data_IF_101453173825
#
_entry.id   IF_101453173825
#
_cell.length_a   1.000
_cell.length_b   1.000
_cell.length_c   1.000
_cell.angle_alpha   90.00
_cell.angle_beta   90.00
_cell.angle_gamma   90.00
#
_symmetry.space_group_name_H-M   'P 1'
#
loop_
_entity.id
_entity.type
_entity.pdbx_description
1 polymer ?
#
# COMPACT_ATOMS: atom_id res chain seq x y z
N UNK A 1 23.08 -19.60 73.66
CA UNK A 1 23.02 -18.41 74.06
C UNK A 1 23.84 -17.29 73.04
N UNK A 2 23.36 -16.33 72.11
CA UNK A 2 23.91 -15.85 71.16
C UNK A 2 24.56 -15.39 69.93
N UNK A 3 24.44 -15.44 69.39
CA UNK A 3 23.64 -14.20 68.17
C UNK A 3 24.51 -13.34 68.41
N UNK A 4 25.26 -12.58 67.57
CA UNK A 4 25.02 -12.19 66.40
C UNK A 4 26.46 -11.76 65.11
N UNK A 5 26.43 -10.98 64.12
CA UNK A 5 26.67 -11.83 63.17
C UNK A 5 28.03 -11.28 62.27
N UNK A 6 28.31 -11.79 60.86
CA UNK A 6 29.21 -11.42 60.54
C UNK A 6 28.83 -10.53 59.15
N UNK A 7 27.42 -10.31 59.26
CA UNK A 7 26.62 -9.33 58.03
C UNK A 7 27.22 -8.12 58.39
N UNK A 8 27.36 -7.76 59.72
CA UNK A 8 27.88 -5.97 59.95
C UNK A 8 28.79 -5.46 59.31
N UNK A 9 30.00 -6.31 59.00
CA UNK A 9 31.13 -5.19 58.74
C UNK A 9 30.53 -5.00 56.70
N UNK A 10 29.43 -5.27 56.60
CA UNK A 10 29.35 -4.78 54.88
C UNK A 10 28.12 -3.93 54.81
N UNK A 11 27.41 -3.24 55.50
CA UNK A 11 26.19 -1.81 55.58
C UNK A 11 27.27 -0.81 56.43
N UNK A 12 28.31 -1.03 56.74
CA UNK A 12 29.42 0.59 56.96
C UNK A 12 29.83 1.51 55.90
N UNK A 13 29.59 0.83 54.78
CA UNK A 13 30.97 1.72 53.91
C UNK A 13 29.78 1.45 52.72
N UNK A 14 28.33 2.43 53.34
CA UNK A 14 27.52 3.25 52.48
C UNK A 14 27.99 4.85 52.71
N UNK A 15 28.77 5.26 53.38
CA UNK A 15 29.15 6.49 53.76
C UNK A 15 30.66 6.52 54.02
N UNK A 16 31.75 6.15 52.77
CA UNK A 16 33.06 6.82 53.20
C UNK A 16 33.47 8.16 52.11
N UNK A 17 33.18 9.27 52.84
CA UNK A 17 34.22 10.21 52.62
C UNK A 17 35.83 10.11 52.75
N UNK A 18 36.23 10.16 51.92
CA UNK A 18 37.93 9.81 51.83
C UNK A 18 38.58 9.05 53.04
N UNK A 19 39.32 8.33 53.09
CA UNK A 19 40.51 7.88 53.70
C UNK A 19 41.25 8.93 53.96
N UNK A 20 41.70 8.90 55.44
CA UNK A 20 43.08 10.28 55.09
C UNK A 20 44.14 9.42 55.36
N UNK A 21 45.10 10.08 54.60
CA UNK A 21 46.08 10.31 54.45
C UNK A 21 46.90 9.54 55.43
N UNK A 22 46.52 9.52 56.42
CA UNK A 22 47.42 9.02 58.21
C UNK A 22 46.68 7.99 58.38
N UNK A 23 45.62 7.47 57.78
CA UNK A 23 45.12 6.32 57.90
C UNK A 23 45.88 5.07 57.06
N UNK A 24 45.80 5.92 55.94
CA UNK A 24 47.13 4.93 54.42
C UNK A 24 48.57 4.84 54.52
N UNK A 25 49.08 6.11 55.54
CA UNK A 25 50.26 5.86 56.48
C UNK A 25 50.39 4.65 57.51
N UNK A 26 49.64 4.93 58.22
CA UNK A 26 49.45 4.18 59.68
C UNK A 26 49.11 2.23 58.98
N UNK A 27 48.26 2.27 57.78
CA UNK A 27 48.25 0.81 57.11
C UNK A 27 49.61 0.39 56.44
N UNK A 28 50.81 1.77 55.91
CA UNK A 28 51.81 0.84 54.90
C UNK A 28 52.66 0.87 55.82
N UNK A 29 52.71 1.53 57.06
CA UNK A 29 53.57 1.32 58.07
C UNK A 29 53.59 -0.43 58.88
N UNK A 30 52.31 -0.96 59.06
CA UNK A 30 52.25 -1.77 59.24
C UNK A 30 52.32 -3.16 57.87
N UNK A 31 51.70 -2.89 56.98
CA UNK A 31 51.90 -3.73 55.85
C UNK A 31 52.35 -2.98 54.45
N UNK A 32 53.84 -3.34 54.36
CA UNK A 32 54.35 -2.57 53.18
C UNK A 32 53.70 -3.31 51.80
N UNK A 33 53.00 -4.53 52.02
CA UNK A 33 53.42 -5.05 50.53
C UNK A 33 51.59 -4.47 50.19
N UNK A 34 50.99 -3.82 51.11
CA UNK A 34 49.67 -3.52 50.24
C UNK A 34 49.56 -2.14 50.11
N UNK A 35 51.07 -1.32 49.48
CA UNK A 35 51.48 -0.86 48.81
C UNK A 35 50.87 -0.93 47.43
N UNK A 36 51.14 -2.34 46.87
CA UNK A 36 51.20 -2.93 45.26
C UNK A 36 49.69 -2.78 45.45
N UNK A 37 49.05 -3.34 46.30
CA UNK A 37 47.34 -3.42 45.95
C UNK A 37 46.80 -1.29 45.58
N UNK A 38 47.27 -0.54 46.23
CA UNK A 38 46.96 0.74 46.16
C UNK A 38 47.17 1.32 44.85
N UNK A 39 48.56 0.44 44.28
CA UNK A 39 48.91 0.73 43.11
C UNK A 39 48.16 0.13 41.96
N UNK A 40 47.41 -0.64 42.07
CA UNK A 40 46.62 -1.52 41.35
C UNK A 40 45.34 -1.32 41.41
N UNK A 41 44.97 -0.38 42.47
CA UNK A 41 43.82 0.22 42.63
C UNK A 41 43.69 1.31 41.70
N UNK A 42 44.96 2.19 41.59
CA UNK A 42 44.78 3.70 41.26
C UNK A 42 44.84 3.19 39.55
N UNK A 43 45.72 2.23 39.42
CA UNK A 43 46.07 2.04 37.85
C UNK A 43 44.60 1.28 37.52
N UNK A 44 44.18 0.50 38.14
CA UNK A 44 42.35 0.02 37.36
C UNK A 44 41.53 1.31 37.44
N UNK A 45 41.45 2.07 38.41
CA UNK A 45 40.56 3.47 38.31
C UNK A 45 41.25 4.13 37.64
N UNK A 46 42.21 4.77 36.89
CA UNK A 46 43.04 5.38 35.25
C UNK A 46 42.49 4.29 34.01
N UNK A 47 42.58 2.81 34.49
CA UNK A 47 41.72 2.36 32.99
C UNK A 47 39.98 2.47 33.01
N UNK A 48 39.59 2.03 34.11
CA UNK A 48 37.82 2.46 34.34
C UNK A 48 37.17 3.50 33.28
N UNK A 49 38.49 4.34 33.92
CA UNK A 49 38.48 5.68 33.45
C UNK A 49 38.43 6.16 31.70
N UNK A 50 39.63 5.77 31.68
CA UNK A 50 39.74 6.00 29.88
C UNK A 50 38.88 4.92 29.30
N UNK A 51 38.81 3.51 29.45
CA UNK A 51 37.48 2.57 28.87
C UNK A 51 35.88 3.68 29.13
N UNK A 52 35.45 4.10 30.26
CA UNK A 52 34.37 5.25 30.43
C UNK A 52 34.52 6.48 28.93
N UNK A 53 35.70 7.16 28.70
CA UNK A 53 35.69 7.98 28.07
C UNK A 53 35.40 7.76 26.60
N UNK A 54 36.79 6.52 26.40
CA UNK A 54 36.52 5.95 24.98
C UNK A 54 34.92 5.55 24.83
N UNK A 55 34.11 4.43 25.34
CA UNK A 55 32.93 4.31 25.27
C UNK A 55 31.95 5.25 24.90
N UNK A 56 32.07 6.79 25.76
CA UNK A 56 31.41 8.24 25.52
C UNK A 56 31.45 8.69 24.40
N UNK A 57 33.07 8.48 23.65
CA UNK A 57 33.26 8.95 22.02
C UNK A 57 32.61 8.09 21.11
N UNK A 58 32.97 6.67 21.59
CA UNK A 58 31.89 5.64 20.19
C UNK A 58 30.57 6.12 20.48
N UNK A 59 29.99 6.42 21.41
CA UNK A 59 28.70 6.22 21.62
C UNK A 59 28.23 7.88 21.04
N UNK A 60 29.21 8.77 20.94
CA UNK A 60 28.91 10.08 20.28
C UNK A 60 28.98 9.72 19.05
N UNK A 61 29.67 9.15 18.51
CA UNK A 61 30.01 9.07 17.19
C UNK A 61 28.61 7.94 16.28
N UNK A 62 28.71 7.05 17.20
CA UNK A 62 27.33 6.37 16.73
C UNK A 62 26.05 7.06 16.58
N UNK A 63 25.73 7.61 17.10
CA UNK A 63 24.65 8.45 17.63
C UNK A 63 24.84 9.61 16.42
N UNK A 64 25.73 10.42 15.72
CA UNK A 64 26.22 11.34 15.11
C UNK A 64 25.41 10.17 13.92
N UNK A 65 26.28 9.45 13.55
CA UNK A 65 26.20 8.16 12.25
C UNK A 65 24.65 7.80 12.26
N UNK A 66 23.83 7.20 13.03
CA UNK A 66 22.30 6.96 13.24
C UNK A 66 21.53 8.57 12.70
N UNK A 67 22.03 9.76 13.22
CA UNK A 67 21.35 10.99 12.86
C UNK A 67 21.47 11.31 11.04
N UNK A 68 22.79 10.98 10.96
CA UNK A 68 22.94 10.97 9.19
C UNK A 68 22.05 10.03 8.63
N UNK A 69 21.97 8.95 9.10
CA UNK A 69 21.54 7.75 8.29
C UNK A 69 19.87 7.91 8.34
N UNK A 70 19.25 9.02 9.55
CA UNK A 70 17.92 8.99 9.86
C UNK A 70 17.42 10.51 8.43
N UNK A 71 18.01 11.22 8.72
CA UNK A 71 18.15 12.50 7.60
C UNK A 71 18.14 11.45 6.12
N UNK A 72 19.32 11.00 5.58
CA UNK A 72 19.06 10.16 4.07
C UNK A 72 17.99 9.54 4.22
N UNK A 73 17.39 8.84 5.07
CA UNK A 73 15.92 8.01 5.38
C UNK A 73 15.16 8.98 4.66
N UNK A 74 14.50 10.24 5.73
CA UNK A 74 13.98 11.18 5.32
C UNK A 74 13.95 11.40 3.75
N UNK A 75 14.99 11.64 3.09
CA UNK A 75 15.45 12.45 1.80
C UNK A 75 15.22 11.48 0.98
N UNK A 76 15.21 9.91 1.49
CA UNK A 76 15.47 9.14 0.30
C UNK A 76 13.65 8.72 0.13
N UNK A 77 12.72 8.90 1.24
CA UNK A 77 11.27 8.90 1.16
C UNK A 77 10.75 9.77 0.88
N UNK A 78 11.24 11.05 0.89
CA UNK A 78 10.88 12.38 -0.29
C UNK A 78 10.62 12.41 -1.46
N UNK A 79 11.65 11.78 -2.16
CA UNK A 79 12.20 11.50 -3.38
C UNK A 79 11.39 10.31 -4.08
N UNK A 80 11.50 9.18 -3.05
CA UNK A 80 10.60 8.22 -3.89
C UNK A 80 9.08 8.59 -3.83
N UNK A 81 8.35 9.48 -2.70
CA UNK A 81 6.97 10.13 -2.93
C UNK A 81 6.95 10.61 -4.12
N UNK A 82 8.04 11.37 -4.15
CA UNK A 82 7.74 12.65 -5.34
C UNK A 82 8.24 11.81 -6.87
N UNK A 83 8.64 11.18 -7.02
CA UNK A 83 8.58 9.83 -8.06
C UNK A 83 7.22 9.16 -8.15
N UNK A 84 6.78 8.27 -7.15
CA UNK A 84 5.64 8.06 -7.03
C UNK A 84 4.36 9.05 -7.77
N UNK A 85 4.33 10.01 -7.07
CA UNK A 85 3.28 11.49 -7.57
C UNK A 85 3.52 11.60 -9.06
N UNK A 86 4.57 11.97 -9.70
CA UNK A 86 5.02 11.73 -10.98
C UNK A 86 4.12 10.82 -11.81
N UNK A 87 4.39 9.48 -11.33
CA UNK A 87 3.91 8.70 -11.82
C UNK A 87 2.53 8.87 -11.91
N UNK A 88 2.07 8.90 -11.15
CA UNK A 88 0.39 9.05 -10.43
C UNK A 88 -0.24 9.92 -11.82
N UNK A 89 0.10 11.44 -11.34
CA UNK A 89 -0.24 12.18 -12.44
C UNK A 89 -0.38 11.70 -13.98
N UNK A 90 0.71 10.98 -14.44
CA UNK A 90 0.90 10.52 -16.02
C UNK A 90 -0.28 9.42 -16.27
N UNK A 91 -0.22 8.34 -15.24
CA UNK A 91 -1.12 7.50 -14.91
C UNK A 91 -2.64 7.74 -15.37
N UNK A 92 -3.15 8.21 -14.00
CA UNK A 92 -4.95 8.85 -13.60
C UNK A 92 -5.32 9.84 -14.65
N UNK A 93 -4.91 10.46 -15.78
CA UNK A 93 -5.45 10.79 -16.78
C UNK A 93 -5.69 9.76 -17.89
N UNK A 94 -5.35 8.84 -18.04
CA UNK A 94 -5.27 7.49 -18.92
C UNK A 94 -6.29 6.89 -18.53
N UNK A 95 -6.60 6.39 -17.39
CA UNK A 95 -7.65 5.97 -16.56
C UNK A 95 -8.75 6.80 -16.56
N UNK A 96 -9.14 7.99 -16.53
CA UNK A 96 -10.16 8.87 -16.70
C UNK A 96 -10.83 8.97 -18.31
N UNK A 97 -9.13 9.02 -19.22
CA UNK A 97 -9.97 8.46 -20.65
C UNK A 97 -10.59 7.81 -20.91
N UNK A 98 -10.27 6.51 -20.16
CA UNK A 98 -10.72 5.23 -20.30
C UNK A 98 -12.02 4.64 -19.61
N UNK A 99 -12.06 5.39 -18.51
CA UNK A 99 -13.22 5.67 -18.15
C UNK A 99 -14.63 5.90 -18.97
N UNK A 100 -14.32 6.98 -19.52
CA UNK A 100 -15.18 8.23 -19.93
C UNK A 100 -15.18 7.48 -21.04
N UNK A 101 -14.58 6.46 -22.10
CA UNK A 101 -15.12 5.66 -23.16
C UNK A 101 -15.49 4.68 -22.74
N UNK A 102 -15.42 3.64 -21.36
CA UNK A 102 -16.78 2.60 -21.47
C UNK A 102 -17.79 2.91 -20.96
N UNK A 103 -17.68 4.32 -20.25
CA UNK A 103 -19.73 4.89 -19.88
C UNK A 103 -20.04 5.47 -20.97
N UNK A 104 -19.65 5.80 -22.12
CA UNK A 104 -19.90 5.84 -23.44
C UNK A 104 -20.51 5.01 -24.34
N UNK A 105 -19.27 3.54 -24.30
CA UNK A 105 -19.45 2.56 -24.76
C UNK A 105 -21.07 1.44 -24.14
N UNK A 106 -21.18 1.88 -22.84
CA UNK A 106 -22.10 1.43 -22.02
C UNK A 106 -23.46 2.08 -22.13
N UNK A 107 -23.28 3.34 -22.34
CA UNK A 107 -24.77 4.12 -23.45
C UNK A 107 -25.16 3.45 -24.29
N UNK A 108 -24.19 3.42 -25.17
CA UNK A 108 -24.26 2.83 -26.81
C UNK A 108 -24.93 1.52 -26.85
N UNK A 109 -24.38 0.98 -26.28
CA UNK A 109 -24.72 -0.70 -25.59
C UNK A 109 -26.33 -0.86 -25.17
N UNK A 110 -26.51 0.19 -24.71
CA UNK A 110 -27.55 0.22 -24.09
C UNK A 110 -29.23 0.75 -24.72
N UNK A 111 -28.58 1.55 -25.91
CA UNK A 111 -29.31 2.17 -26.45
C UNK A 111 -29.77 1.39 -27.97
N UNK A 112 -28.64 0.67 -28.21
CA UNK A 112 -28.96 -0.39 -29.47
C UNK A 112 -29.72 -1.55 -28.52
N UNK A 113 -29.33 -1.76 -27.68
CA UNK A 113 -30.03 -2.96 -26.64
C UNK A 113 -31.76 -2.78 -26.57
N UNK A 114 -32.09 -1.30 -26.29
CA UNK A 114 -33.39 -1.01 -26.26
C UNK A 114 -34.20 -0.93 -27.81
N UNK A 115 -33.55 -0.37 -28.73
CA UNK A 115 -33.73 -0.37 -30.10
C UNK A 115 -33.66 -1.46 -31.04
N UNK A 116 -33.17 -2.76 -30.45
CA UNK A 116 -33.56 -4.18 -30.81
C UNK A 116 -34.64 -4.84 -30.04
N UNK A 117 -34.70 -4.21 -28.70
CA UNK A 117 -35.98 -5.04 -28.17
C UNK A 117 -37.40 -4.15 -28.74
N UNK A 118 -37.98 -3.09 -28.95
CA UNK A 118 -38.28 -2.20 -30.19
C UNK A 118 -38.32 -3.29 -31.53
N UNK A 119 -37.54 -3.37 -32.04
CA UNK A 119 -37.65 -3.82 -33.68
C UNK A 119 -38.50 -5.31 -32.96
N UNK A 120 -37.54 -6.12 -32.41
CA UNK A 120 -38.13 -7.67 -32.00
C UNK A 120 -39.94 -7.37 -31.72
N UNK A 121 -40.22 -6.85 -31.03
CA UNK A 121 -41.72 -6.35 -30.99
C UNK A 121 -42.41 -6.17 -31.84
N UNK A 122 -41.69 -5.25 -32.44
CA UNK A 122 -42.82 -4.84 -33.81
C UNK A 122 -42.63 -6.06 -35.17
N UNK A 123 -41.44 -6.76 -35.24
CA UNK A 123 -41.39 -8.03 -35.69
C UNK A 123 -42.41 -9.05 -35.68
N UNK A 124 -42.69 -8.96 -34.05
CA UNK A 124 -43.54 -10.46 -33.35
C UNK A 124 -44.89 -9.70 -33.64
N UNK A 125 -45.13 -8.74 -33.86
CA UNK A 125 -46.44 -7.74 -34.19
C UNK A 125 -47.17 -8.14 -35.70
N UNK A 126 -45.97 -7.69 -36.47
CA UNK A 126 -46.05 -8.14 -37.49
C UNK A 126 -46.81 -9.51 -38.14
N UNK A 127 -45.72 -10.02 -38.12
CA UNK A 127 -45.92 -11.80 -37.77
C UNK A 127 -47.27 -12.19 -37.26
N UNK A 128 -47.70 -11.50 -35.82
CA UNK A 128 -49.07 -12.19 -35.76
C UNK A 128 -49.77 -11.10 -36.55
N UNK A 129 -50.16 -10.66 -36.86
CA UNK A 129 -51.41 -10.36 -38.25
C UNK A 129 -51.15 -10.97 -39.29
N UNK A 130 -49.73 -11.00 -39.68
CA UNK A 130 -49.67 -12.09 -40.57
C UNK A 130 -50.43 -13.14 -40.88
N UNK A 131 -50.36 -13.66 -39.54
CA UNK A 131 -50.82 -15.41 -39.12
C UNK A 131 -52.56 -15.18 -39.09
N UNK A 132 -52.76 -13.88 -39.38
CA UNK A 132 -54.56 -13.78 -39.01
C UNK A 132 -55.02 -12.99 -39.95
N UNK A 133 -54.35 -13.30 -41.77
CA UNK A 133 -54.64 -12.18 -42.66
C UNK A 133 -55.95 -12.98 -43.46
N UNK A 134 -55.92 -14.40 -43.23
CA UNK A 134 -57.33 -14.74 -43.94
C UNK A 134 -58.58 -14.63 -42.93
N UNK A 135 -58.53 -13.90 -41.49
CA UNK A 135 -59.96 -13.56 -41.04
C UNK A 135 -59.78 -12.39 -40.90
N UNK A 136 -58.78 -11.48 -41.31
CA UNK A 136 -58.67 -9.78 -41.83
C UNK A 136 -58.75 -9.47 -42.96
N UNK A 137 -58.79 -10.25 -44.20
CA UNK A 137 -59.26 -10.11 -45.45
C UNK A 137 -58.22 -9.25 -46.00
N UNK A 138 -57.23 -9.17 -45.56
CA UNK A 138 -56.15 -8.67 -46.16
C UNK A 138 -55.94 -8.83 -47.41
N UNK A 139 -55.73 -7.98 -48.67
CA UNK A 139 -54.96 -8.03 -50.02
C UNK A 139 -53.65 -8.35 -50.56
N UNK A 140 -54.08 -9.22 -51.45
CA UNK A 140 -52.22 -9.92 -51.43
C UNK A 140 -51.18 -8.47 -51.88
N UNK A 141 -51.46 -7.40 -52.17
CA UNK A 141 -50.66 -6.14 -52.05
C UNK A 141 -50.61 -5.75 -50.94
N UNK A 142 -51.33 -6.07 -49.83
CA UNK A 142 -51.15 -5.65 -48.45
C UNK A 142 -50.05 -6.49 -47.50
N UNK A 143 -50.74 -7.70 -47.91
CA UNK A 143 -49.46 -9.06 -47.68
C UNK A 143 -48.33 -8.91 -48.48
N UNK A 144 -48.01 -8.32 -49.18
CA UNK A 144 -46.46 -8.46 -49.98
C UNK A 144 -45.95 -7.24 -49.54
N UNK A 145 -46.19 -6.16 -49.10
CA UNK A 145 -46.03 -4.91 -48.39
C UNK A 145 -45.55 -5.24 -46.89
N UNK A 146 -46.50 -6.25 -46.67
CA UNK A 146 -46.30 -6.48 -44.71
C UNK A 146 -44.91 -8.18 -45.05
N UNK A 147 -44.45 -8.65 -45.67
CA UNK A 147 -43.56 -9.47 -45.91
C UNK A 147 -42.53 -8.83 -46.03
N UNK A 148 -42.40 -8.03 -47.18
CA UNK A 148 -40.90 -7.04 -47.36
C UNK A 148 -40.95 -6.26 -45.95
N UNK A 149 -41.54 -5.91 -45.27
CA UNK A 149 -41.35 -4.75 -43.95
C UNK A 149 -40.73 -5.99 -42.78
N UNK A 150 -40.81 -7.46 -43.08
CA UNK A 150 -40.61 -8.27 -41.97
C UNK A 150 -39.30 -8.93 -42.17
N UNK A 151 -38.92 -8.76 -43.74
CA UNK A 151 -37.53 -9.14 -44.41
C UNK A 151 -36.58 -7.76 -44.04
N UNK A 152 -36.88 -6.73 -44.12
CA UNK A 152 -36.19 -5.22 -43.49
C UNK A 152 -35.79 -6.03 -41.79
N UNK A 153 -36.95 -5.34 -41.50
CA UNK A 153 -37.04 -6.34 -39.89
C UNK A 153 -35.76 -6.51 -39.47
N UNK A 154 -35.79 -8.42 -40.10
CA UNK A 154 -34.79 -9.39 -40.12
C UNK A 154 -33.71 -9.01 -40.21
N UNK A 155 -33.74 -8.50 -41.16
CA UNK A 155 -31.98 -7.44 -41.68
C UNK A 155 -31.34 -6.62 -40.80
N UNK A 156 -32.35 -5.38 -40.09
CA UNK A 156 -31.90 -4.63 -39.17
C UNK A 156 -31.75 -5.39 -37.72
N UNK A 157 -32.45 -6.40 -37.17
CA UNK A 157 -32.52 -7.03 -35.90
C UNK A 157 -31.10 -7.61 -35.94
N UNK A 158 -30.65 -8.53 -36.88
CA UNK A 158 -29.27 -9.00 -37.46
C UNK A 158 -28.15 -8.00 -37.42
N UNK A 159 -28.34 -7.12 -37.70
CA UNK A 159 -27.21 -6.15 -37.62
C UNK A 159 -27.51 -5.60 -36.28
N UNK A 160 -28.35 -5.28 -35.37
CA UNK A 160 -28.29 -4.62 -34.19
C UNK A 160 -27.60 -5.58 -33.18
N UNK A 161 -27.87 -7.24 -33.52
CA UNK A 161 -27.25 -7.97 -32.81
C UNK A 161 -25.68 -8.29 -33.10
N UNK A 162 -25.28 -7.93 -34.01
CA UNK A 162 -23.80 -7.48 -34.48
C UNK A 162 -23.27 -6.72 -33.97
N UNK A 163 -23.73 -5.71 -33.56
CA UNK A 163 -23.28 -4.61 -33.09
C UNK A 163 -23.14 -4.44 -31.61
N UNK A 164 -24.45 -5.00 -30.63
CA UNK A 164 -24.47 -5.67 -29.29
C UNK A 164 -23.19 -6.16 -29.41
N UNK A 165 -22.99 -7.79 -30.16
CA UNK A 165 -21.73 -8.32 -29.60
C UNK A 165 -20.40 -7.72 -29.85
N UNK A 166 -20.26 -6.76 -30.52
CA UNK A 166 -19.11 -5.80 -31.00
C UNK A 166 -18.77 -4.77 -29.38
N UNK A 167 -19.97 -4.13 -29.24
CA UNK A 167 -20.37 -3.69 -27.92
C UNK A 167 -19.89 -4.18 -26.90
N UNK A 168 -20.01 -5.14 -26.63
CA UNK A 168 -19.83 -5.95 -25.17
C UNK A 168 -18.47 -6.43 -25.56
N UNK A 169 -17.81 -7.13 -26.39
CA UNK A 169 -16.46 -7.05 -26.36
C UNK A 169 -15.29 -5.84 -25.83
N UNK A 170 -16.04 -4.47 -26.83
CA UNK A 170 -15.05 -3.39 -26.90
C UNK A 170 -15.44 -2.95 -25.08
N UNK A 171 -16.85 -3.50 -24.24
CA UNK A 171 -16.83 -3.07 -22.95
C UNK A 171 -16.05 -4.09 -22.46
N UNK A 172 -15.92 -5.44 -22.31
CA UNK A 172 -15.05 -6.05 -21.16
C UNK A 172 -13.34 -5.94 -21.85
N UNK A 173 -13.12 -5.19 -23.20
CA UNK A 173 -11.51 -4.96 -23.52
C UNK A 173 -11.37 -3.55 -22.45
N UNK A 174 -12.12 -2.66 -22.17
CA UNK A 174 -12.23 -1.38 -21.56
C UNK A 174 -11.94 -1.28 -20.23
N UNK A 175 -12.67 -2.54 -19.84
CA UNK A 175 -12.13 -3.23 -18.28
C UNK A 175 -11.00 -3.42 -18.03
N UNK A 176 -10.49 -4.45 -18.81
CA UNK A 176 -9.36 -4.83 -18.84
C UNK A 176 -8.00 -4.05 -18.38
N UNK A 177 -8.51 -3.08 -19.52
CA UNK A 177 -7.46 -1.81 -19.89
C UNK A 177 -7.13 -1.44 -18.33
N UNK A 178 -8.50 -1.04 -18.00
CA UNK A 178 -8.37 -0.17 -16.48
C UNK A 178 -8.02 -0.65 -15.60
N UNK A 179 -8.44 -1.77 -15.89
CA UNK A 179 -7.61 -3.42 -14.17
C UNK A 179 -5.99 -2.87 -14.41
N UNK A 180 -5.40 -3.48 -15.67
CA UNK A 180 -4.12 -2.98 -15.89
C UNK A 180 -3.45 -2.21 -15.82
N UNK A 181 -4.06 -0.62 -15.69
CA UNK A 181 -3.76 0.63 -15.78
C UNK A 181 -3.97 0.79 -13.76
N UNK A 182 -4.64 0.00 -13.30
CA UNK A 182 -4.63 -0.03 -11.51
C UNK A 182 -3.93 -0.40 -10.83
N UNK A 183 -3.53 -1.73 -11.47
CA UNK A 183 -2.41 -2.67 -10.71
C UNK A 183 -1.00 -1.90 -11.09
#
# INVERSE_FOLDING_TARGET
MNKIPILFLVLLLAGCTGVDEKTVADVLEKDPSFARVLKEKDSTARKIEALKFSMKEAREKTNSEIGLLRKGLTVKKAEIKEKIRIQQTKITPLIDGLSAKLRQTQIEYDIVKDTLSERLEKLKSIRSLLLKKDKLTLSGDEIALWNRRTEDLDREINSLKNDLDGLKAKINLLKTEIKILRE
#
